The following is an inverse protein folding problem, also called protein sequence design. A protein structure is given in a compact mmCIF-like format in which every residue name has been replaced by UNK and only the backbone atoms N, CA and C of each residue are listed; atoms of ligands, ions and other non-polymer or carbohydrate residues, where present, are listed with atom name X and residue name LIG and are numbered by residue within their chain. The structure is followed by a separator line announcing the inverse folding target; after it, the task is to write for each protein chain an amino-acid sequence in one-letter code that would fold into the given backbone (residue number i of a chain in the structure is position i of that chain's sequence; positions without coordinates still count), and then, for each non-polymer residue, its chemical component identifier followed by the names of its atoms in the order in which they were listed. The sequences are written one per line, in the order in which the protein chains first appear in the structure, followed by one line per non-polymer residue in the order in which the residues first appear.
data_IF_315656183790
#
_entry.id   IF_315656183790
#
_cell.length_a   1.000
_cell.length_b   1.000
_cell.length_c   1.000
_cell.angle_alpha   90.00
_cell.angle_beta   90.00
_cell.angle_gamma   90.00
#
_symmetry.space_group_name_H-M   'P 1'
#
loop_
_entity.id
_entity.type
_entity.pdbx_description
1 polymer ?
#
# COMPACT_ATOMS: atom_id res chain seq x y z
N UNK A 1 -9.83 -74.36 6.47
CA UNK A 1 -10.59 -73.47 7.24
C UNK A 1 -10.82 -72.32 6.79
N UNK A 2 -12.01 -72.39 6.12
CA UNK A 2 -12.65 -70.85 5.62
C UNK A 2 -13.90 -71.47 4.62
N UNK A 3 -15.03 -71.76 5.89
CA UNK A 3 -16.31 -72.30 5.01
C UNK A 3 -17.40 -71.93 6.22
N UNK A 4 -17.71 -71.46 6.80
CA UNK A 4 -18.41 -70.76 7.74
C UNK A 4 -19.02 -69.23 8.09
N UNK A 5 -18.34 -67.96 7.37
CA UNK A 5 -18.20 -66.67 7.66
C UNK A 5 -20.31 -65.92 6.74
N UNK A 6 -20.45 -66.80 6.02
CA UNK A 6 -20.90 -66.20 4.71
C UNK A 6 -22.58 -66.33 5.33
N UNK A 7 -23.40 -66.72 6.11
CA UNK A 7 -24.67 -67.15 6.42
C UNK A 7 -25.15 -66.45 7.43
N UNK A 8 -24.97 -65.56 7.82
CA UNK A 8 -25.24 -65.03 9.33
C UNK A 8 -25.75 -63.94 8.86
N UNK A 9 -25.32 -62.83 7.70
CA UNK A 9 -25.73 -61.25 7.70
C UNK A 9 -26.58 -61.36 6.96
N UNK A 10 -27.81 -62.39 6.88
CA UNK A 10 -28.93 -61.82 5.58
C UNK A 10 -29.97 -62.19 6.57
N UNK A 11 -30.01 -62.40 8.15
CA UNK A 11 -30.91 -62.10 8.20
C UNK A 11 -31.32 -61.33 9.59
N UNK A 12 -30.35 -60.22 9.99
CA UNK A 12 -30.14 -58.86 10.59
C UNK A 12 -30.94 -57.96 10.02
N UNK A 13 -30.62 -57.73 8.75
CA UNK A 13 -31.56 -56.85 7.70
C UNK A 13 -33.04 -56.57 7.67
N UNK A 14 -33.35 -57.79 7.80
CA UNK A 14 -34.91 -57.66 7.75
C UNK A 14 -36.07 -58.09 8.87
N UNK A 15 -35.16 -57.79 10.04
CA UNK A 15 -36.04 -57.55 11.36
C UNK A 15 -35.95 -55.90 11.47
N UNK A 16 -35.24 -55.21 11.76
CA UNK A 16 -35.40 -53.98 11.41
C UNK A 16 -35.69 -53.37 11.13
N UNK A 17 -36.05 -53.46 9.60
CA UNK A 17 -37.41 -52.73 8.53
C UNK A 17 -38.88 -53.02 9.31
N UNK A 18 -38.70 -54.33 9.88
CA UNK A 18 -40.28 -54.84 10.15
C UNK A 18 -40.47 -53.93 11.56
N UNK A 19 -39.39 -53.93 11.99
CA UNK A 19 -40.13 -53.41 13.43
C UNK A 19 -39.48 -51.84 13.32
N UNK A 20 -39.17 -50.95 12.54
CA UNK A 20 -39.81 -49.70 12.01
C UNK A 20 -41.05 -49.53 11.95
N UNK A 21 -41.56 -50.26 10.91
CA UNK A 21 -42.75 -50.36 10.38
C UNK A 21 -44.03 -50.68 11.64
N UNK A 22 -44.08 -51.03 12.59
CA UNK A 22 -45.37 -51.47 13.46
C UNK A 22 -44.64 -50.39 14.87
N UNK A 23 -43.81 -49.93 15.02
CA UNK A 23 -43.87 -48.95 15.92
C UNK A 23 -44.67 -47.02 15.73
N UNK A 24 -45.58 -46.82 16.38
CA UNK A 24 -46.87 -45.99 16.23
C UNK A 24 -45.51 -44.53 16.95
N UNK A 25 -44.73 -44.48 17.27
CA UNK A 25 -43.65 -43.40 17.27
C UNK A 25 -43.28 -42.27 16.26
N UNK A 26 -43.97 -42.98 15.26
CA UNK A 26 -43.61 -42.75 13.22
C UNK A 26 -43.69 -40.89 13.55
N UNK A 27 -44.72 -40.00 14.51
CA UNK A 27 -44.98 -38.92 14.51
C UNK A 27 -43.61 -38.52 14.61
N UNK A 28 -42.64 -38.82 15.47
CA UNK A 28 -41.22 -38.18 15.89
C UNK A 28 -40.53 -38.22 14.43
N UNK A 29 -40.91 -39.56 13.69
CA UNK A 29 -39.85 -40.02 12.31
C UNK A 29 -40.23 -38.50 11.72
N UNK A 30 -41.24 -38.41 11.49
CA UNK A 30 -42.38 -37.38 10.53
C UNK A 30 -41.67 -35.83 10.56
N UNK A 31 -41.87 -36.07 12.12
CA UNK A 31 -41.46 -34.13 12.67
C UNK A 31 -40.08 -34.19 12.27
N UNK A 32 -38.92 -35.35 12.82
CA UNK A 32 -37.28 -35.13 12.15
C UNK A 32 -36.62 -34.82 11.02
N UNK A 33 -37.65 -35.52 10.29
CA UNK A 33 -37.45 -35.54 8.81
C UNK A 33 -37.99 -34.17 7.84
N UNK A 34 -39.04 -33.49 9.04
CA UNK A 34 -39.41 -32.17 8.19
C UNK A 34 -38.65 -31.36 8.97
N UNK A 35 -37.99 -30.85 9.94
CA UNK A 35 -37.53 -30.29 10.74
C UNK A 35 -35.91 -30.09 10.39
N UNK A 36 -35.35 -31.75 9.50
CA UNK A 36 -34.37 -31.70 9.22
C UNK A 36 -34.04 -31.32 7.99
N UNK A 37 -35.02 -31.15 7.13
CA UNK A 37 -35.12 -30.37 5.59
C UNK A 37 -34.48 -28.95 6.11
N UNK A 38 -35.50 -28.13 6.85
CA UNK A 38 -35.53 -26.98 7.51
C UNK A 38 -33.83 -26.36 7.71
N UNK A 39 -33.38 -27.50 8.74
CA UNK A 39 -31.93 -27.04 9.17
C UNK A 39 -31.12 -26.97 7.84
N UNK A 40 -30.99 -28.20 7.43
CA UNK A 40 -30.39 -28.33 6.07
C UNK A 40 -30.53 -27.18 5.06
N UNK A 41 -31.51 -27.00 4.58
CA UNK A 41 -31.40 -25.91 4.18
C UNK A 41 -31.32 -24.39 4.76
N UNK A 42 -31.36 -24.15 6.09
CA UNK A 42 -30.89 -23.00 6.74
C UNK A 42 -29.35 -22.86 6.60
N UNK A 43 -29.00 -24.56 7.05
CA UNK A 43 -27.39 -24.42 7.22
C UNK A 43 -26.52 -24.34 5.42
N UNK A 44 -27.33 -24.89 5.04
CA UNK A 44 -26.58 -24.98 3.03
C UNK A 44 -26.79 -23.72 3.02
N UNK A 45 -27.92 -23.07 2.88
CA UNK A 45 -28.18 -21.34 2.43
C UNK A 45 -26.89 -20.15 3.07
N UNK A 46 -26.45 -20.39 4.16
CA UNK A 46 -25.64 -19.91 4.95
C UNK A 46 -24.15 -20.38 4.45
N UNK A 47 -24.03 -21.28 3.93
CA UNK A 47 -22.85 -21.88 3.35
C UNK A 47 -22.52 -21.17 1.99
N UNK A 48 -23.76 -21.54 0.86
CA UNK A 48 -24.12 -20.75 -0.21
C UNK A 48 -23.69 -19.04 -0.15
N UNK A 49 -24.03 -18.25 1.15
CA UNK A 49 -24.14 -16.95 1.88
C UNK A 49 -22.51 -16.59 1.45
N UNK A 50 -21.74 -17.69 2.36
CA UNK A 50 -20.42 -17.34 2.63
C UNK A 50 -19.76 -17.62 1.38
N UNK A 51 -19.90 -18.61 0.16
CA UNK A 51 -19.13 -18.91 -0.41
C UNK A 51 -19.44 -17.59 -1.69
N UNK A 52 -20.99 -16.59 -1.93
CA UNK A 52 -21.24 -15.58 -2.73
C UNK A 52 -20.56 -14.08 -2.61
N UNK A 53 -19.93 -14.18 -0.87
CA UNK A 53 -19.26 -13.61 -0.05
C UNK A 53 -18.27 -13.57 -0.75
N UNK A 54 -16.83 -14.61 -0.39
CA UNK A 54 -15.80 -14.65 -0.92
C UNK A 54 -15.58 -14.38 -2.58
N UNK A 55 -16.38 -14.82 -2.72
CA UNK A 55 -16.78 -14.52 -4.38
C UNK A 55 -16.45 -13.11 -4.37
N UNK A 56 -17.18 -12.47 -4.08
CA UNK A 56 -17.23 -10.51 -4.12
C UNK A 56 -16.28 -9.94 -4.17
N UNK A 57 -15.41 -10.86 -2.78
CA UNK A 57 -14.40 -10.07 -2.37
C UNK A 57 -12.88 -10.12 -3.46
N UNK A 58 -13.10 -11.78 -3.82
CA UNK A 58 -11.94 -11.93 -5.14
C UNK A 58 -12.48 -11.17 -6.05
N UNK A 59 -13.39 -10.96 -6.86
CA UNK A 59 -14.07 -9.87 -7.97
C UNK A 59 -13.20 -8.32 -7.30
N UNK A 60 -13.62 -8.00 -6.48
CA UNK A 60 -13.24 -6.39 -5.80
C UNK A 60 -11.36 -6.85 -6.01
N UNK A 61 -10.99 -7.18 -5.56
CA UNK A 61 -9.24 -7.51 -5.03
C UNK A 61 -8.90 -7.77 -6.62
N UNK A 62 -9.63 -8.13 -7.89
CA UNK A 62 -9.67 -8.53 -8.76
C UNK A 62 -9.64 -6.79 -9.97
N UNK A 63 -10.56 -6.19 -9.60
CA UNK A 63 -11.17 -5.01 -10.10
C UNK A 63 -10.14 -4.03 -9.42
N UNK A 64 -9.93 -3.68 -8.18
CA UNK A 64 -8.73 -2.80 -7.52
C UNK A 64 -7.82 -2.67 -8.17
N UNK A 65 -7.09 -4.21 -8.12
CA UNK A 65 -5.92 -4.50 -8.99
C UNK A 65 -5.75 -3.94 -10.59
N UNK A 66 -7.02 -3.95 -10.97
CA UNK A 66 -6.84 -3.66 -12.54
C UNK A 66 -7.39 -2.38 -12.80
N UNK A 67 -8.12 -1.48 -11.85
CA UNK A 67 -7.86 0.02 -11.80
C UNK A 67 -6.69 0.66 -11.81
N UNK A 68 -5.95 0.09 -10.98
CA UNK A 68 -5.02 0.90 -10.27
C UNK A 68 -3.79 0.21 -11.59
N UNK A 69 -3.68 -0.63 -11.90
CA UNK A 69 -2.75 -1.34 -13.47
C UNK A 69 -3.36 -0.07 -14.67
N UNK A 70 -4.50 0.11 -14.52
CA UNK A 70 -5.11 1.01 -15.88
C UNK A 70 -4.77 2.38 -15.54
N UNK A 71 -4.72 3.19 -14.19
CA UNK A 71 -4.39 4.21 -14.10
C UNK A 71 -3.15 4.79 -14.01
N UNK A 72 -2.02 3.47 -13.59
CA UNK A 72 -0.66 3.82 -14.11
C UNK A 72 -0.26 4.22 -15.28
N UNK A 73 -0.79 3.31 -16.72
CA UNK A 73 -0.30 3.14 -17.83
C UNK A 73 -1.73 4.62 -17.84
N UNK A 74 -2.39 4.78 -17.70
CA UNK A 74 -2.84 5.90 -18.20
C UNK A 74 -2.35 7.61 -17.56
N UNK A 75 -1.33 7.27 -16.34
CA UNK A 75 -0.58 8.49 -15.79
C UNK A 75 0.85 8.64 -17.19
N UNK A 76 1.16 7.17 -17.85
CA UNK A 76 2.53 7.28 -18.56
C UNK A 76 2.31 7.85 -19.66
N UNK A 77 1.23 6.94 -20.19
CA UNK A 77 0.98 6.84 -21.78
C UNK A 77 0.03 8.18 -22.60
N UNK A 78 -1.16 8.70 -21.00
CA UNK A 78 -1.76 9.50 -21.37
C UNK A 78 -3.33 8.98 -22.35
N UNK A 79 -3.18 7.74 -22.98
CA UNK A 79 -4.05 7.11 -23.72
C UNK A 79 -4.81 6.18 -22.80
N UNK A 80 -6.17 6.11 -22.95
CA UNK A 80 -7.37 5.40 -22.31
C UNK A 80 -7.63 4.35 -23.00
N UNK A 81 -7.13 4.28 -24.09
CA UNK A 81 -7.34 2.86 -25.14
C UNK A 81 -6.60 1.75 -24.64
N UNK A 82 -5.25 2.19 -24.38
CA UNK A 82 -4.11 1.56 -23.76
C UNK A 82 -4.14 1.49 -21.97
N UNK A 83 -4.92 2.19 -21.88
CA UNK A 83 -4.99 1.96 -20.09
C UNK A 83 -5.89 1.09 -19.89
N UNK A 84 -7.30 1.00 -20.54
CA UNK A 84 -8.59 0.38 -20.71
C UNK A 84 -8.17 -1.33 -20.44
N UNK A 85 -7.19 -1.28 -22.02
CA UNK A 85 -6.63 -2.59 -22.67
C UNK A 85 -5.72 -3.71 -21.49
N UNK A 86 -4.88 -2.86 -20.82
CA UNK A 86 -4.22 -3.06 -19.54
C UNK A 86 -4.68 -3.43 -18.22
N UNK A 87 -5.95 -2.86 -18.04
CA UNK A 87 -6.65 -3.14 -16.84
C UNK A 87 -7.32 -3.85 -17.38
N UNK A 88 -7.99 -4.88 -18.67
CA UNK A 88 -8.84 -5.93 -18.63
C UNK A 88 -7.47 -7.30 -18.71
N UNK A 89 -6.70 -7.12 -19.05
CA UNK A 89 -5.31 -7.97 -19.39
C UNK A 89 -5.16 -8.15 -17.78
N UNK A 90 -5.10 -6.95 -16.22
CA UNK A 90 -5.41 -7.36 -15.20
C UNK A 90 -6.02 -8.18 -14.56
N UNK A 91 -7.05 -7.52 -15.07
CA UNK A 91 -8.65 -8.03 -14.53
C UNK A 91 -8.70 -9.70 -14.85
N UNK A 92 -8.29 -9.96 -15.98
CA UNK A 92 -7.87 -11.35 -16.76
C UNK A 92 -7.39 -12.09 -15.75
N UNK A 93 -6.16 -11.70 -15.56
CA UNK A 93 -5.18 -12.32 -14.87
C UNK A 93 -5.41 -13.11 -13.52
N UNK A 94 -6.19 -11.77 -12.79
CA UNK A 94 -6.43 -12.16 -11.54
C UNK A 94 -7.96 -12.59 -11.02
N UNK A 95 -8.72 -12.69 -12.00
CA UNK A 95 -10.23 -12.80 -11.95
C UNK A 95 -10.08 -14.19 -11.54
N UNK A 96 -10.91 -14.75 -10.49
CA UNK A 96 -11.29 -15.88 -10.24
C UNK A 96 -11.81 -16.85 -10.91
N UNK A 97 -10.98 -18.56 -11.12
CA UNK A 97 -11.41 -19.51 -12.18
C UNK A 97 -12.57 -20.18 -11.63
N UNK A 98 -12.73 -20.00 -10.36
CA UNK A 98 -13.56 -21.11 -10.15
C UNK A 98 -15.09 -20.96 -10.80
N UNK A 99 -15.64 -19.84 -11.24
CA UNK A 99 -16.75 -19.33 -11.29
C UNK A 99 -16.44 -18.02 -12.58
N UNK A 100 -18.13 -17.92 -13.49
CA UNK A 100 -17.74 -17.07 -14.05
C UNK A 100 -17.33 -15.49 -14.07
N UNK A 101 -17.22 -14.43 -14.37
CA UNK A 101 -16.83 -13.26 -13.90
C UNK A 101 -16.48 -12.56 -15.07
N UNK A 102 -17.41 -11.06 -15.18
CA UNK A 102 -16.78 -10.57 -16.73
C UNK A 102 -17.02 -9.22 -16.16
N UNK A 103 -16.39 -8.12 -17.30
CA UNK A 103 -16.09 -6.72 -17.12
C UNK A 103 -17.43 -6.04 -17.12
N UNK A 104 -18.16 -5.48 -16.64
CA UNK A 104 -19.88 -4.74 -17.12
C UNK A 104 -19.81 -3.69 -17.69
N UNK A 105 -18.50 -2.55 -17.21
CA UNK A 105 -18.12 -1.56 -17.49
C UNK A 105 -16.90 -0.77 -17.37
N UNK A 106 -16.30 -0.19 -17.85
CA UNK A 106 -14.75 0.80 -18.11
C UNK A 106 -15.73 1.98 -17.94
N UNK A 107 -15.42 2.77 -17.14
CA UNK A 107 -15.87 4.12 -16.97
C UNK A 107 -15.03 5.53 -17.08
N UNK A 108 -13.68 5.81 -18.08
CA UNK A 108 -13.08 7.05 -18.00
C UNK A 108 -13.84 8.03 -17.27
N UNK A 109 -13.09 9.29 -16.33
CA UNK A 109 -14.06 10.43 -16.51
C UNK A 109 -12.49 11.26 -16.41
N UNK A 110 -12.32 11.82 -17.48
CA UNK A 110 -11.72 13.21 -17.54
C UNK A 110 -11.43 14.26 -16.40
N UNK A 111 -12.51 14.74 -16.33
CA UNK A 111 -13.25 15.96 -15.43
C UNK A 111 -12.73 15.69 -13.41
N UNK A 112 -13.10 14.36 -13.18
CA UNK A 112 -12.41 14.16 -12.15
C UNK A 112 -11.08 13.61 -12.01
N UNK A 113 -10.68 13.41 -13.40
CA UNK A 113 -8.67 12.31 -13.31
C UNK A 113 -9.55 10.72 -12.65
N UNK A 114 -10.50 10.67 -13.10
CA UNK A 114 -10.81 8.93 -12.55
C UNK A 114 -11.15 8.11 -13.41
N UNK A 115 -10.72 6.77 -13.30
CA UNK A 115 -10.75 5.70 -13.85
C UNK A 115 -11.66 4.82 -13.04
N UNK A 116 -12.90 4.21 -13.15
CA UNK A 116 -13.57 3.60 -12.54
C UNK A 116 -14.31 1.84 -14.31
N UNK A 117 -13.81 0.75 -12.84
CA UNK A 117 -14.61 -0.76 -13.39
C UNK A 117 -15.03 -1.18 -12.77
N UNK A 118 -16.33 -1.58 -13.25
CA UNK A 118 -17.62 -2.65 -12.70
C UNK A 118 -17.32 -3.81 -13.35
N UNK A 119 -17.48 -5.14 -12.58
CA UNK A 119 -17.19 -6.45 -12.47
C UNK A 119 -18.82 -7.14 -12.25
N UNK A 120 -19.37 -8.29 -12.72
CA UNK A 120 -19.91 -9.27 -12.20
C UNK A 120 -19.97 -10.81 -12.64
N UNK A 121 -19.97 -11.15 -11.50
CA UNK A 121 -19.88 -12.93 -11.68
C UNK A 121 -21.15 -13.50 -11.36
N UNK A 122 -21.78 -14.95 -11.52
CA UNK A 122 -22.38 -15.97 -11.24
C UNK A 122 -21.85 -16.92 -10.66
N UNK A 123 -22.20 -16.45 -9.52
CA UNK A 123 -21.73 -17.79 -8.12
C UNK A 123 -22.64 -18.77 -8.52
N UNK A 124 -22.75 -19.96 -8.75
CA UNK A 124 -23.73 -21.58 -8.17
C UNK A 124 -23.88 -21.39 -7.08
N UNK A 125 -25.49 -21.53 -6.51
CA UNK A 125 -25.25 -21.95 -5.26
C UNK A 125 -26.23 -23.49 -4.89
N UNK A 126 -25.60 -24.39 -4.80
CA UNK A 126 -26.03 -26.35 -5.39
C UNK A 126 -26.52 -26.19 -4.25
N UNK A 127 -26.77 -25.34 -2.58
CA UNK A 127 -27.69 -25.67 -1.83
C UNK A 127 -28.94 -24.77 -1.90
N UNK A 128 -29.08 -23.46 -2.52
CA UNK A 128 -30.15 -23.33 -2.22
C UNK A 128 -30.65 -23.32 -4.05
N UNK A 129 -30.21 -24.39 -4.77
CA UNK A 129 -30.79 -25.04 -5.62
C UNK A 129 -31.76 -25.49 -5.43
N UNK A 130 -31.60 -26.26 -4.02
CA UNK A 130 -32.96 -26.69 -4.03
C UNK A 130 -34.26 -26.22 -3.71
N UNK A 131 -34.43 -24.80 -3.73
CA UNK A 131 -34.83 -23.72 -3.49
C UNK A 131 -35.61 -23.15 -4.66
N UNK A 132 -34.98 -23.91 -6.15
CA UNK A 132 -34.80 -23.18 -7.36
C UNK A 132 -34.35 -21.82 -7.23
N UNK A 133 -32.86 -21.57 -6.64
CA UNK A 133 -32.30 -20.50 -6.63
C UNK A 133 -30.82 -21.03 -6.91
N UNK A 134 -30.69 -20.81 -8.56
CA UNK A 134 -29.75 -21.66 -8.85
C UNK A 134 -28.39 -20.87 -9.81
N UNK A 135 -28.36 -19.28 -8.70
CA UNK A 135 -27.27 -18.84 -8.76
C UNK A 135 -27.40 -17.48 -8.23
N UNK A 136 -26.13 -17.14 -7.52
CA UNK A 136 -26.07 -15.79 -7.20
C UNK A 136 -25.28 -14.80 -7.81
N UNK A 137 -25.82 -13.57 -8.04
CA UNK A 137 -25.06 -12.98 -9.23
C UNK A 137 -24.45 -11.66 -8.03
N UNK A 138 -23.00 -11.81 -8.29
CA UNK A 138 -22.32 -10.79 -7.39
C UNK A 138 -21.62 -9.68 -8.19
N UNK A 139 -21.53 -8.47 -7.75
CA UNK A 139 -21.03 -7.09 -8.32
C UNK A 139 -19.99 -6.34 -7.59
N UNK A 140 -18.72 -6.09 -8.05
CA UNK A 140 -17.87 -5.23 -7.59
C UNK A 140 -17.62 -3.91 -8.42
N UNK A 141 -17.26 -3.18 -7.78
CA UNK A 141 -17.04 -1.60 -8.31
C UNK A 141 -16.09 -1.04 -7.87
N UNK A 142 -14.90 -0.83 -8.69
CA UNK A 142 -13.52 0.04 -8.17
C UNK A 142 -13.21 1.49 -8.74
N UNK A 143 -12.66 2.58 -8.15
CA UNK A 143 -12.49 3.72 -8.86
C UNK A 143 -10.63 3.74 -8.35
N UNK A 144 -9.72 4.36 -9.04
CA UNK A 144 -9.13 4.84 -9.13
C UNK A 144 -8.91 6.56 -9.57
N UNK A 145 -8.51 7.34 -8.74
CA UNK A 145 -8.10 8.59 -8.45
C UNK A 145 -6.78 8.87 -8.95
N UNK A 146 -6.41 9.39 -9.88
CA UNK A 146 -5.26 10.13 -10.37
C UNK A 146 -4.80 11.30 -9.56
N UNK A 147 -4.18 11.67 -8.33
CA UNK A 147 -3.68 12.69 -7.98
C UNK A 147 -2.75 13.57 -7.77
N UNK A 148 -1.80 13.06 -9.00
CA UNK A 148 -0.26 12.96 -9.18
C UNK A 148 -0.21 14.45 -9.95
N UNK A 149 0.19 15.77 -9.11
CA UNK A 149 1.68 16.26 -9.47
C UNK A 149 0.90 17.63 -9.71
N UNK A 150 -0.58 18.09 -9.87
CA UNK A 150 -0.90 19.24 -9.63
C UNK A 150 -2.22 19.28 -8.61
N UNK A 151 -2.83 19.95 -7.73
CA UNK A 151 -3.58 20.27 -6.71
C UNK A 151 -4.33 18.96 -6.74
N UNK A 152 -3.70 18.18 -5.97
CA UNK A 152 -4.38 16.75 -5.57
C UNK A 152 -4.92 16.85 -4.06
N UNK A 153 -6.26 18.29 -4.13
CA UNK A 153 -6.82 18.49 -3.17
C UNK A 153 -6.65 18.72 -1.96
N UNK A 154 -4.69 18.73 -1.80
CA UNK A 154 -4.39 18.61 -0.42
C UNK A 154 -3.15 19.39 -0.85
N UNK A 155 -2.79 20.19 0.44
CA UNK A 155 -1.39 20.50 0.86
C UNK A 155 -0.42 18.93 1.56
N UNK A 156 0.43 19.12 0.69
CA UNK A 156 1.91 18.50 0.92
C UNK A 156 3.23 18.64 1.64
N UNK A 157 3.50 18.31 2.91
CA UNK A 157 4.51 18.87 3.39
C UNK A 157 5.87 17.40 3.78
N UNK A 158 6.93 17.73 2.72
CA UNK A 158 7.86 16.26 2.98
C UNK A 158 8.83 17.26 3.32
N UNK A 159 9.42 16.09 4.46
CA UNK A 159 10.95 16.03 5.03
C UNK A 159 11.96 15.33 4.55
N UNK A 160 12.81 15.27 4.02
CA UNK A 160 13.79 14.67 3.15
C UNK A 160 14.85 14.35 4.23
N UNK A 161 15.33 13.55 4.56
CA UNK A 161 16.90 13.20 5.54
C UNK A 161 17.94 12.57 4.30
N UNK A 162 18.55 13.32 4.07
CA UNK A 162 20.33 12.53 3.02
C UNK A 162 21.33 12.70 3.63
N UNK A 163 21.35 10.84 3.50
CA UNK A 163 22.58 10.68 4.32
C UNK A 163 24.03 11.27 3.31
N UNK A 164 25.06 12.19 3.71
CA UNK A 164 26.26 12.41 3.37
C UNK A 164 27.77 12.29 3.72
N UNK A 165 27.39 10.82 4.83
CA UNK A 165 28.29 9.63 5.49
C UNK A 165 29.55 9.84 4.16
N UNK A 166 30.78 9.26 4.60
CA UNK A 166 32.03 9.35 3.76
C UNK A 166 31.31 7.99 2.73
N UNK A 167 30.64 6.68 3.52
CA UNK A 167 30.86 5.85 2.60
C UNK A 167 29.71 6.32 0.95
N UNK A 168 28.97 7.13 1.07
CA UNK A 168 28.09 8.11 -0.08
C UNK A 168 29.09 8.67 -1.39
N UNK A 169 30.58 8.67 -0.88
CA UNK A 169 31.59 9.03 -2.02
C UNK A 169 31.36 8.85 -3.26
N UNK A 170 31.87 9.61 -4.13
CA UNK A 170 31.87 9.28 -5.74
C UNK A 170 30.33 8.98 -6.38
N UNK A 171 29.77 8.07 -6.90
CA UNK A 171 29.04 8.27 -7.88
C UNK A 171 28.03 8.12 -7.21
N UNK A 172 27.47 7.38 -5.45
CA UNK A 172 26.26 7.39 -4.88
C UNK A 172 25.64 9.00 -4.38
N UNK A 173 26.28 9.71 -3.91
CA UNK A 173 25.98 11.22 -3.53
C UNK A 173 25.66 11.82 -4.88
N UNK A 174 26.53 12.01 -6.13
CA UNK A 174 25.97 12.33 -7.54
C UNK A 174 24.47 11.78 -8.22
N UNK A 175 24.47 10.65 -7.59
CA UNK A 175 23.21 10.10 -8.01
C UNK A 175 22.07 10.18 -7.16
N UNK A 176 22.11 10.53 -5.39
CA UNK A 176 21.53 10.89 -4.60
C UNK A 176 21.11 12.11 -4.80
N UNK A 177 21.80 13.75 -5.39
CA UNK A 177 21.61 14.86 -5.98
C UNK A 177 20.48 14.99 -6.92
N UNK A 178 20.31 13.83 -8.10
CA UNK A 178 19.89 13.81 -9.15
C UNK A 178 18.53 13.33 -8.80
N UNK A 179 18.31 12.04 -7.81
CA UNK A 179 17.35 11.49 -7.12
C UNK A 179 16.52 12.27 -6.84
N UNK A 180 17.10 13.43 -5.84
CA UNK A 180 16.35 14.27 -4.69
C UNK A 180 16.06 15.62 -5.83
N UNK A 181 16.98 15.86 -6.50
CA UNK A 181 16.33 16.81 -7.50
C UNK A 181 15.07 16.90 -8.07
N UNK A 182 14.97 15.05 -9.06
CA UNK A 182 13.78 14.94 -9.54
C UNK A 182 12.74 14.41 -8.64
N UNK A 183 12.63 13.94 -7.45
CA UNK A 183 11.68 14.33 -6.65
C UNK A 183 11.17 15.63 -6.40
N UNK A 184 12.00 16.48 -5.97
CA UNK A 184 11.60 17.61 -5.43
C UNK A 184 10.49 18.23 -6.99
N UNK A 185 11.31 18.25 -8.49
CA UNK A 185 10.65 18.35 -9.39
C UNK A 185 8.99 18.01 -9.76
N UNK A 186 9.19 16.69 -8.63
CA UNK A 186 7.95 15.84 -9.26
C UNK A 186 6.92 16.46 -7.47
N UNK A 187 7.56 16.29 -6.30
CA UNK A 187 6.72 16.59 -5.15
C UNK A 187 5.88 18.39 -5.20
N UNK A 188 6.72 18.88 -5.67
CA UNK A 188 6.87 20.67 -5.39
C UNK A 188 6.60 21.00 -7.01
N UNK A 189 4.90 21.40 -7.20
CA UNK A 189 4.55 21.59 -8.08
C UNK A 189 4.55 23.14 -8.29
N UNK A 190 4.61 23.98 -9.83
CA UNK A 190 4.38 25.26 -9.65
C UNK A 190 3.33 26.03 -9.71
N UNK A 191 2.21 25.61 -9.45
CA UNK A 191 0.65 26.10 -8.94
C UNK A 191 0.35 25.79 -7.73
N UNK A 192 0.99 27.04 -6.59
CA UNK A 192 0.73 27.14 -5.24
C UNK A 192 -0.77 27.93 -4.89
N UNK A 193 -1.63 28.04 -5.91
CA UNK A 193 -2.34 28.68 -5.31
C UNK A 193 -4.20 28.13 -4.81
N UNK A 194 -4.51 27.10 -4.93
CA UNK A 194 -5.20 26.08 -3.55
C UNK A 194 -4.43 24.98 -2.90
N UNK A 195 -3.48 24.32 -3.07
CA UNK A 195 -2.75 23.79 -2.43
C UNK A 195 -1.03 24.19 -1.96
N UNK A 196 -0.64 23.76 -1.39
CA UNK A 196 0.89 24.27 -1.11
C UNK A 196 1.56 22.74 -1.53
N UNK A 197 2.48 22.80 -1.30
CA UNK A 197 3.76 21.70 -1.40
C UNK A 197 5.02 22.61 -1.15
N UNK A 198 5.50 21.79 0.12
CA UNK A 198 6.95 21.99 0.75
C UNK A 198 7.59 20.84 0.98
N UNK A 199 9.21 21.32 0.42
CA UNK A 199 9.92 20.24 0.65
C UNK A 199 11.33 20.86 1.67
N UNK A 200 11.37 20.24 2.75
CA UNK A 200 12.53 20.00 4.05
C UNK A 200 13.72 19.48 3.21
N UNK A 201 14.85 19.78 3.63
CA UNK A 201 16.29 19.06 3.09
C UNK A 201 17.10 19.06 4.55
N UNK A 202 17.32 17.70 4.78
CA UNK A 202 18.23 17.67 6.17
C UNK A 202 19.12 16.65 6.12
N UNK A 203 20.32 16.96 5.26
CA UNK A 203 21.39 16.02 5.72
C UNK A 203 22.19 16.13 6.61
N UNK A 204 22.41 14.74 6.92
CA UNK A 204 23.39 14.54 8.00
C UNK A 204 24.36 13.31 7.93
N UNK A 205 25.18 13.57 8.96
CA UNK A 205 26.43 12.64 8.59
C UNK A 205 26.63 12.25 9.95
N UNK A 206 27.81 12.49 11.14
CA UNK A 206 27.47 12.21 12.23
C UNK A 206 26.36 13.13 13.09
N UNK A 207 26.42 14.08 12.71
CA UNK A 207 25.51 15.71 12.69
C UNK A 207 24.95 15.73 11.72
N UNK A 208 23.79 17.00 11.94
CA UNK A 208 23.28 17.49 11.37
C UNK A 208 23.71 19.12 11.25
N UNK A 209 24.15 19.46 10.29
CA UNK A 209 24.42 20.58 10.21
C UNK A 209 23.06 21.60 9.79
N UNK A 210 23.39 22.31 11.37
CA UNK A 210 22.12 23.38 11.09
C UNK A 210 22.72 24.75 11.11
N UNK A 211 23.70 25.11 10.74
CA UNK A 211 24.25 26.69 10.89
C UNK A 211 24.55 27.34 11.91
N UNK A 212 25.01 28.38 11.91
CA UNK A 212 25.38 28.73 12.90
C UNK A 212 24.59 30.32 13.56
N UNK A 213 23.11 30.50 12.67
CA UNK A 213 22.22 31.48 13.20
C UNK A 213 21.40 30.59 14.17
N UNK A 214 20.69 31.67 14.63
CA UNK A 214 19.61 31.99 16.03
C UNK A 214 18.74 30.10 16.09
N UNK A 215 18.89 29.50 14.79
CA UNK A 215 17.81 28.29 15.03
C UNK A 215 18.39 27.26 15.48
N UNK A 216 19.98 27.22 15.70
CA UNK A 216 20.83 26.11 15.67
C UNK A 216 20.96 26.27 17.75
N UNK A 217 20.62 27.35 18.68
CA UNK A 217 20.44 26.98 19.50
C UNK A 217 18.86 26.41 20.25
N UNK A 218 18.24 27.14 19.20
CA UNK A 218 16.77 26.84 19.69
C UNK A 218 16.47 24.65 18.87
N UNK A 219 17.45 24.15 18.06
CA UNK A 219 17.30 22.95 17.65
C UNK A 219 18.10 22.05 18.72
N UNK A 220 19.91 22.52 18.70
CA UNK A 220 20.65 21.98 19.98
C UNK A 220 20.04 22.13 21.63
N UNK A 221 19.05 22.93 21.78
CA UNK A 221 18.98 23.15 23.15
C UNK A 221 20.10 24.17 23.91
N UNK A 222 19.44 24.41 24.62
CA UNK A 222 20.85 25.53 25.39
C UNK A 222 21.73 24.24 25.82
N UNK A 223 23.17 24.94 25.03
CA UNK A 223 24.73 24.38 25.84
C UNK A 223 24.33 24.08 27.32
N UNK A 224 24.40 22.92 28.29
CA UNK A 224 24.70 22.76 29.55
C UNK A 224 25.67 23.20 29.88
N UNK A 225 26.44 24.31 30.74
CA UNK A 225 27.32 24.36 31.40
C UNK A 225 27.66 23.25 32.29
N UNK A 226 28.50 22.54 31.90
CA UNK A 226 29.02 21.65 33.18
C UNK A 226 28.90 20.17 32.74
N UNK A 227 29.27 19.48 32.53
CA UNK A 227 29.38 17.83 33.12
C UNK A 227 30.60 17.47 32.53
N UNK A 228 31.00 16.69 33.51
CA UNK A 228 32.58 16.55 33.34
C UNK A 228 32.20 14.58 33.11
N UNK A 229 32.82 14.35 32.26
CA UNK A 229 32.86 12.86 31.78
C UNK A 229 34.08 12.05 32.43
N UNK A 230 34.09 11.70 33.17
CA UNK A 230 35.01 10.79 34.28
C UNK A 230 36.27 11.73 35.12
N UNK A 231 36.45 10.90 36.05
CA UNK A 231 37.38 11.77 37.46
C UNK A 231 39.05 11.92 36.84
N UNK A 232 39.59 11.38 35.94
CA UNK A 232 40.45 12.51 35.53
C UNK A 232 41.02 12.88 34.62
N UNK A 233 40.31 13.95 34.22
CA UNK A 233 40.51 15.06 33.42
C UNK A 233 40.47 16.57 33.84
N UNK A 234 41.48 17.37 33.58
CA UNK A 234 41.05 18.32 34.24
C UNK A 234 39.65 19.33 33.82
N UNK A 235 38.69 19.75 34.59
CA UNK A 235 38.10 20.84 34.41
C UNK A 235 38.04 21.67 33.80
N UNK A 236 38.19 21.77 32.16
CA UNK A 236 37.43 23.16 31.43
C UNK A 236 36.81 24.17 32.23
N UNK A 237 37.07 25.31 33.09
CA UNK A 237 36.26 26.09 33.80
C UNK A 237 36.35 27.45 33.34
N UNK A 238 36.70 27.36 32.20
CA UNK A 238 37.46 29.08 31.53
C UNK A 238 37.22 29.20 30.06
N UNK A 239 36.67 29.99 29.72
CA UNK A 239 37.19 30.54 28.13
C UNK A 239 38.78 30.44 27.70
N UNK A 240 39.55 30.55 28.32
CA UNK A 240 40.85 30.97 28.60
C UNK A 240 41.73 29.68 28.10
N UNK A 241 41.30 29.15 28.08
CA UNK A 241 42.01 27.42 27.99
C UNK A 241 42.24 27.04 26.65
N UNK A 242 40.98 27.52 25.42
CA UNK A 242 40.88 27.34 23.91
C UNK A 242 41.78 27.96 22.80
N UNK A 243 42.57 28.96 23.62
CA UNK A 243 43.77 29.41 22.47
C UNK A 243 44.57 28.58 22.79
N UNK A 244 45.24 27.63 23.55
CA UNK A 244 46.35 26.99 23.48
C UNK A 244 46.31 25.93 23.03
N UNK A 245 45.46 25.18 22.99
CA UNK A 245 45.22 24.08 21.78
C UNK A 245 44.86 23.88 20.43
N UNK A 246 44.22 25.23 20.20
CA UNK A 246 44.02 25.17 18.79
C UNK A 246 45.52 26.01 18.01
N UNK A 247 46.36 26.54 18.58
CA UNK A 247 47.70 27.00 17.73
C UNK A 247 48.92 25.77 17.28
N UNK A 248 48.15 24.58 17.85
CA UNK A 248 48.95 23.60 17.45
C UNK A 248 48.52 22.76 16.39
N UNK A 249 47.61 22.46 15.86
CA UNK A 249 47.12 20.96 14.58
C UNK A 249 46.08 21.67 13.40
N UNK A 250 46.87 22.80 13.15
CA UNK A 250 46.08 23.42 11.79
C UNK A 250 47.31 24.51 11.09
N UNK A 251 48.30 23.97 11.16
CA UNK A 251 49.42 23.54 9.91
C UNK A 251 49.25 22.78 8.86
N UNK A 252 47.90 23.45 8.15
CA UNK A 252 47.71 22.40 7.37
C UNK A 252 46.78 23.28 6.39
N UNK A 253 47.33 23.59 5.25
CA UNK A 253 46.85 25.28 4.44
C UNK A 253 45.16 24.94 3.97
N UNK A 254 44.38 25.29 3.83
CA UNK A 254 43.29 25.57 3.04
C UNK A 254 43.64 25.77 1.74
N UNK A 255 42.70 25.50 0.44
CA UNK A 255 43.08 26.15 -0.72
C UNK A 255 42.41 27.46 -0.26
N UNK A 256 43.00 28.51 -1.52
CA UNK A 256 42.52 29.80 -1.83
C UNK A 256 41.13 29.83 -2.78
N UNK A 257 39.95 30.49 -2.43
CA UNK A 257 38.52 30.56 -3.45
C UNK A 257 39.02 32.04 -3.81
N UNK A 258 38.80 31.79 -4.88
CA UNK A 258 39.12 33.43 -5.98
C UNK A 258 37.68 34.34 -5.43
N UNK A 259 38.02 35.54 -5.23
CA UNK A 259 36.59 36.26 -4.98
C UNK A 259 36.71 36.66 -6.48
N UNK A 260 35.77 37.09 -7.18
CA UNK A 260 34.80 37.93 -8.51
C UNK A 260 34.28 39.33 -7.84
N UNK A 261 34.81 39.99 -8.60
CA UNK A 261 33.33 41.54 -8.06
C UNK A 261 31.94 41.62 -8.45
N UNK A 262 31.24 42.40 -7.60
CA UNK A 262 30.16 42.78 -7.79
C UNK A 262 29.95 43.16 -9.35
N UNK A 263 28.88 42.42 -9.91
CA UNK A 263 28.22 43.32 -11.04
C UNK A 263 26.68 43.66 -11.00
N UNK A 264 25.85 44.46 -10.80
CA UNK A 264 24.56 45.03 -11.24
C UNK A 264 24.27 44.53 -12.42
N UNK A 265 23.01 44.36 -12.80
CA UNK A 265 22.03 44.29 -13.80
C UNK A 265 22.09 43.36 -14.81
N UNK A 266 20.88 42.75 -14.96
CA UNK A 266 20.24 42.50 -16.22
C UNK A 266 20.73 41.06 -16.78
N UNK A 267 19.73 40.30 -17.51
CA UNK A 267 19.78 39.05 -18.11
C UNK A 267 19.86 37.77 -17.89
N UNK A 268 18.47 37.01 -18.45
CA UNK A 268 19.15 35.69 -18.95
C UNK A 268 20.31 34.66 -18.90
N UNK A 269 20.30 33.63 -18.06
CA UNK A 269 20.31 32.54 -18.25
C UNK A 269 21.53 31.68 -17.32
N UNK A 270 20.62 30.19 -17.19
CA UNK A 270 21.06 29.08 -17.00
C UNK A 270 21.38 28.72 -15.49
N UNK A 271 20.51 27.58 -14.86
CA UNK A 271 21.02 26.62 -13.93
C UNK A 271 21.88 26.05 -14.12
N UNK A 272 23.20 26.23 -13.62
CA UNK A 272 24.15 24.97 -13.81
C UNK A 272 24.89 25.20 -12.69
N UNK A 273 24.76 24.51 -11.55
CA UNK A 273 26.19 24.00 -10.57
C UNK A 273 25.44 23.37 -9.36
N UNK A 274 24.99 21.97 -8.91
CA UNK A 274 25.48 21.55 -7.70
C UNK A 274 26.54 19.90 -8.33
#
# INVERSE_FOLDING_TARGET
MFSVLGRLAHRASRSGARQFREDESGAVAIIFALTTIVVLSLVGGAIDYGRAVHARYQIQEAVDSAVLAAARVWQTEKDISVAQEKGLIHYNNNKPLTFSSQVSKFTPDFTANTISMEAEGVVPTPFLSLVRYEGYTVGAHAQARLDVGQNAGQSVEVSLMLDVTGSMSGTKIEDLKLAAKDFIDIVVWADQSEYTSKVAIVPFAETVNVGSTAMANDVRGSLRTGSCLTSSSPCISSLTNLLAGLLAWVVGTPPTWYRFPNASGSGHQDVQGL
#
